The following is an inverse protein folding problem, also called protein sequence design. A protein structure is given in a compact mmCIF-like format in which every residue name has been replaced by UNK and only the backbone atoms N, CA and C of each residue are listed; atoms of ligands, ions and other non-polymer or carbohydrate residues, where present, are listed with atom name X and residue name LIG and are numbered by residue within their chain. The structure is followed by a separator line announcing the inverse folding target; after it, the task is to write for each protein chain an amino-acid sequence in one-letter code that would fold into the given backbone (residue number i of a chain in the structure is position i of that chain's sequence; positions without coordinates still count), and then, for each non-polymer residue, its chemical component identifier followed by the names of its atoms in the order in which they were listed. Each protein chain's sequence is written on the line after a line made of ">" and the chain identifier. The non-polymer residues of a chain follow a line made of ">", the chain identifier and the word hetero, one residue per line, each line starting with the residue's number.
data_IF_749206732791
#
_entry.id   IF_749206732791
#
_cell.length_a   1.000
_cell.length_b   1.000
_cell.length_c   1.000
_cell.angle_alpha   90.00
_cell.angle_beta   90.00
_cell.angle_gamma   90.00
#
_symmetry.space_group_name_H-M   'P 1'
#
loop_
_entity.id
_entity.type
_entity.pdbx_description
1 polymer ?
#
# COMPACT_ATOMS: atom_id res chain seq x y z
N UNK A 1 -95.79 -10.56 5.09
CA UNK A 1 -95.58 -10.99 6.83
C UNK A 1 -95.83 -13.07 6.59
N UNK A 2 -95.17 -13.56 7.79
CA UNK A 2 -94.18 -12.93 8.35
C UNK A 2 -93.05 -14.53 9.25
N UNK A 3 -91.56 -14.55 9.26
CA UNK A 3 -91.26 -15.13 10.34
C UNK A 3 -91.04 -16.49 10.58
N UNK A 4 -90.33 -17.13 11.55
CA UNK A 4 -88.91 -16.80 11.57
C UNK A 4 -89.04 -18.50 12.40
N UNK A 5 -87.06 -18.11 12.23
CA UNK A 5 -86.17 -19.62 13.31
C UNK A 5 -85.46 -19.36 14.10
N UNK A 6 -85.34 -19.28 15.63
CA UNK A 6 -84.30 -19.43 16.79
C UNK A 6 -83.20 -19.17 16.29
N UNK A 7 -82.20 -18.40 17.92
CA UNK A 7 -82.17 -18.84 18.93
C UNK A 7 -81.36 -19.93 19.53
N UNK A 8 -80.09 -19.81 19.76
CA UNK A 8 -79.48 -20.89 21.16
C UNK A 8 -78.24 -19.91 21.28
N UNK A 9 -77.90 -20.28 22.44
CA UNK A 9 -76.66 -19.48 23.22
C UNK A 9 -75.90 -20.29 23.33
N UNK A 10 -74.13 -19.66 23.68
CA UNK A 10 -73.48 -20.35 24.53
C UNK A 10 -72.39 -21.78 24.10
N UNK A 11 -71.11 -21.47 24.25
CA UNK A 11 -70.37 -22.41 24.83
C UNK A 11 -68.75 -21.76 24.66
N UNK A 12 -67.97 -21.60 25.99
CA UNK A 12 -66.23 -21.45 25.82
C UNK A 12 -65.55 -22.87 24.70
N UNK A 13 -64.33 -23.12 24.08
CA UNK A 13 -63.60 -23.28 24.79
C UNK A 13 -61.93 -23.19 23.79
N UNK A 14 -61.44 -23.61 24.32
CA UNK A 14 -59.86 -23.17 24.81
C UNK A 14 -58.83 -23.88 24.00
N UNK A 15 -57.43 -23.13 23.43
CA UNK A 15 -56.47 -23.69 23.29
C UNK A 15 -55.98 -23.58 21.43
N UNK A 16 -54.87 -22.90 21.25
CA UNK A 16 -53.80 -23.61 20.69
C UNK A 16 -52.53 -22.23 20.93
N UNK A 17 -51.35 -22.17 21.23
CA UNK A 17 -50.19 -22.51 21.17
C UNK A 17 -49.75 -21.45 19.65
N UNK A 18 -48.44 -20.69 19.73
CA UNK A 18 -47.75 -20.62 20.71
C UNK A 18 -46.81 -19.41 20.56
N UNK A 19 -45.88 -19.49 21.73
CA UNK A 19 -44.97 -18.28 21.75
C UNK A 19 -43.76 -17.74 20.87
N UNK A 20 -43.57 -17.02 19.92
CA UNK A 20 -42.36 -16.51 19.23
C UNK A 20 -41.48 -16.12 20.01
N UNK A 21 -40.67 -16.65 20.70
CA UNK A 21 -39.25 -16.13 21.49
C UNK A 21 -38.49 -16.21 19.80
N UNK A 22 -38.02 -15.14 19.35
CA UNK A 22 -37.00 -15.13 18.60
C UNK A 22 -35.63 -15.35 19.71
N UNK A 23 -34.76 -16.55 19.29
CA UNK A 23 -33.16 -16.35 19.76
C UNK A 23 -32.30 -15.25 19.09
N UNK A 24 -31.76 -14.39 19.57
CA UNK A 24 -30.76 -13.82 18.64
C UNK A 24 -30.00 -14.89 18.86
N UNK A 25 -29.76 -15.04 17.07
CA UNK A 25 -28.55 -15.52 16.34
C UNK A 25 -27.05 -14.48 16.69
N UNK A 26 -26.38 -15.06 17.60
CA UNK A 26 -25.42 -14.39 18.03
C UNK A 26 -24.07 -14.82 16.68
N UNK A 27 -24.42 -13.40 15.78
CA UNK A 27 -23.37 -13.31 14.96
C UNK A 27 -22.25 -13.47 15.38
N UNK A 28 -21.31 -14.40 15.09
CA UNK A 28 -19.44 -14.75 15.20
C UNK A 28 -19.16 -13.54 14.41
N UNK A 29 -18.73 -12.78 15.15
CA UNK A 29 -18.14 -11.46 14.46
C UNK A 29 -16.86 -12.06 13.93
N UNK A 30 -16.49 -12.55 12.69
CA UNK A 30 -15.61 -12.61 11.86
C UNK A 30 -15.18 -11.22 12.34
N UNK A 31 -13.44 -11.43 12.29
CA UNK A 31 -13.07 -10.46 12.72
C UNK A 31 -12.34 -10.06 10.93
N UNK A 32 -11.58 -9.10 11.07
CA UNK A 32 -11.21 -8.55 9.45
C UNK A 32 -10.49 -8.71 8.64
N UNK A 33 -10.99 -10.47 8.23
CA UNK A 33 -10.07 -11.00 7.16
C UNK A 33 -9.58 -9.45 6.13
N UNK A 34 -8.64 -9.04 6.62
CA UNK A 34 -7.53 -8.34 5.90
C UNK A 34 -7.30 -9.60 4.33
N UNK A 35 -8.53 -9.36 3.08
CA UNK A 35 -8.12 -9.85 2.46
C UNK A 35 -6.70 -10.32 1.92
N UNK A 36 -6.17 -10.85 2.85
CA UNK A 36 -4.61 -11.91 2.23
C UNK A 36 -4.69 -12.00 0.58
N UNK A 37 -3.77 -11.40 -0.09
CA UNK A 37 -4.16 -11.42 -1.52
C UNK A 37 -3.59 -12.66 -1.90
N UNK A 38 -4.15 -13.69 -2.91
CA UNK A 38 -3.32 -14.83 -3.50
C UNK A 38 -1.73 -14.32 -3.72
N UNK A 39 -1.23 -14.93 -2.64
CA UNK A 39 0.32 -15.15 -3.36
C UNK A 39 1.13 -13.60 -2.20
N UNK A 40 0.64 -13.19 -1.35
CA UNK A 40 1.11 -11.93 -0.46
C UNK A 40 0.20 -12.50 0.92
N UNK A 41 0.94 -13.72 1.74
CA UNK A 41 0.51 -14.15 2.83
C UNK A 41 0.59 -13.23 3.89
N UNK A 42 1.40 -12.31 4.35
CA UNK A 42 1.16 -11.09 5.82
C UNK A 42 0.70 -9.80 4.66
N UNK A 43 0.70 -9.31 4.07
CA UNK A 43 -0.32 -8.70 3.18
C UNK A 43 0.28 -7.32 3.10
N UNK A 44 1.21 -7.35 3.08
CA UNK A 44 2.42 -6.00 2.94
C UNK A 44 2.78 -5.68 1.54
N UNK A 45 1.81 -6.26 0.61
CA UNK A 45 2.14 -5.67 -0.61
C UNK A 45 3.87 -6.06 -1.36
N UNK A 46 4.26 -7.08 -0.81
CA UNK A 46 5.53 -7.77 -1.14
C UNK A 46 4.90 -9.26 -1.89
N UNK A 47 5.14 -9.68 -2.78
CA UNK A 47 4.39 -11.12 -3.17
C UNK A 47 5.43 -12.18 -2.70
N UNK A 48 5.06 -12.84 -2.12
CA UNK A 48 5.39 -14.23 -1.76
C UNK A 48 6.72 -15.11 -2.80
N UNK A 49 6.52 -14.70 -3.68
CA UNK A 49 7.33 -15.09 -4.98
C UNK A 49 8.74 -14.70 -4.65
N UNK A 50 8.56 -12.79 -4.61
CA UNK A 50 10.01 -11.95 -4.49
C UNK A 50 10.40 -12.10 -3.14
N UNK A 51 9.48 -12.42 -2.01
CA UNK A 51 10.31 -12.58 -0.59
C UNK A 51 11.29 -13.73 -0.37
N UNK A 52 10.93 -14.61 -0.88
CA UNK A 52 11.79 -16.44 -1.21
C UNK A 52 12.80 -16.27 -1.63
N UNK A 53 12.82 -15.22 -2.70
CA UNK A 53 14.21 -14.52 -3.42
C UNK A 53 15.29 -13.82 -2.38
N UNK A 54 14.30 -12.88 -1.72
CA UNK A 54 15.13 -11.57 -0.91
C UNK A 54 15.26 -12.25 0.17
N UNK A 55 14.61 -13.22 1.14
CA UNK A 55 14.94 -13.40 2.41
C UNK A 55 14.90 -14.58 2.65
N UNK A 56 14.26 -15.59 2.20
CA UNK A 56 13.83 -16.99 2.25
C UNK A 56 12.74 -17.55 2.41
N UNK A 57 11.90 -16.65 3.25
CA UNK A 57 10.72 -16.69 3.70
C UNK A 57 9.20 -16.20 2.99
N UNK A 58 8.06 -16.09 2.92
CA UNK A 58 6.89 -15.32 2.70
C UNK A 58 6.78 -14.37 3.61
N UNK A 59 7.15 -14.04 4.38
CA UNK A 59 6.80 -12.97 5.30
C UNK A 59 8.23 -12.15 6.03
N UNK A 60 8.93 -12.13 5.12
CA UNK A 60 10.70 -11.31 5.65
C UNK A 60 10.76 -10.69 5.35
N UNK A 61 10.30 -10.02 3.77
CA UNK A 61 10.79 -8.40 3.54
C UNK A 61 10.21 -7.98 3.74
N UNK A 62 11.05 -6.61 3.93
CA UNK A 62 10.20 -5.13 4.15
C UNK A 62 10.28 -3.83 3.42
N UNK A 63 10.80 -4.36 2.33
CA UNK A 63 10.95 -3.51 0.91
C UNK A 63 11.67 -2.40 1.31
N UNK A 64 12.96 -2.58 2.58
CA UNK A 64 14.08 -1.70 2.66
C UNK A 64 15.19 -2.65 2.77
N UNK A 65 15.42 -3.44 2.26
CA UNK A 65 16.44 -4.51 2.30
C UNK A 65 17.32 -4.01 0.53
N UNK A 66 18.53 -3.77 0.58
CA UNK A 66 19.35 -3.38 -0.10
C UNK A 66 20.87 -4.16 0.01
N UNK A 67 21.00 -5.31 -0.24
CA UNK A 67 22.31 -5.80 0.13
C UNK A 67 23.45 -5.49 -1.01
N UNK A 68 23.69 -4.61 -2.34
CA UNK A 68 24.67 -3.95 -2.30
C UNK A 68 25.08 -2.17 -2.12
N UNK A 69 23.75 -2.29 -2.04
CA UNK A 69 23.80 -0.23 -1.25
C UNK A 69 23.80 0.34 -2.54
N UNK A 70 23.49 0.21 -3.78
CA UNK A 70 23.26 1.24 -4.41
C UNK A 70 22.09 1.90 -4.51
N UNK A 71 21.07 1.79 -3.67
CA UNK A 71 19.83 2.72 -3.35
C UNK A 71 18.58 1.77 -4.18
N UNK A 72 19.06 1.10 -4.35
CA UNK A 72 17.47 0.13 -5.53
C UNK A 72 17.13 -1.44 -4.32
N UNK A 73 15.69 -1.13 -3.95
CA UNK A 73 15.37 -1.87 -2.50
C UNK A 73 15.82 -3.70 -3.40
N UNK A 74 16.11 -4.57 -2.50
CA UNK A 74 16.56 -6.00 -3.23
C UNK A 74 14.94 -6.48 -3.81
N UNK A 75 13.40 -6.25 -3.12
CA UNK A 75 12.51 -6.23 -4.01
C UNK A 75 11.96 -5.59 -5.36
N UNK A 76 12.57 -4.58 -5.06
CA UNK A 76 12.50 -3.88 -6.15
C UNK A 76 13.70 -4.44 -8.14
N UNK A 77 14.41 -5.24 -7.40
CA UNK A 77 15.58 -5.59 -8.39
C UNK A 77 14.82 -6.86 -8.60
N UNK A 78 14.56 -7.66 -7.69
CA UNK A 78 13.90 -8.87 -8.00
C UNK A 78 12.19 -8.67 -8.92
N UNK A 79 11.76 -8.17 -8.54
CA UNK A 79 10.78 -7.81 -9.51
C UNK A 79 11.05 -7.34 -10.55
N UNK A 80 11.73 -6.69 -11.14
CA UNK A 80 12.71 -6.00 -12.53
C UNK A 80 13.35 -7.04 -13.58
N UNK A 81 14.35 -7.75 -12.62
CA UNK A 81 15.48 -8.57 -13.40
C UNK A 81 15.38 -10.04 -12.61
N UNK A 82 15.06 -10.33 -11.52
CA UNK A 82 14.82 -11.62 -10.82
C UNK A 82 16.11 -11.88 -9.59
N UNK A 83 16.64 -11.00 -9.25
CA UNK A 83 18.02 -11.17 -8.47
C UNK A 83 18.23 -9.77 -7.54
N UNK A 84 18.77 -10.19 -6.60
CA UNK A 84 19.15 -8.48 -5.38
C UNK A 84 20.55 -8.19 -5.74
N UNK A 85 21.03 -7.50 -7.15
CA UNK A 85 22.02 -7.36 -7.64
C UNK A 85 21.71 -6.69 -9.13
N UNK A 86 20.95 -6.88 -9.44
CA UNK A 86 20.94 -7.12 -11.32
C UNK A 86 20.59 -5.58 -11.88
N UNK A 87 20.22 -4.56 -11.32
CA UNK A 87 19.77 -3.37 -11.63
C UNK A 87 20.89 -2.53 -11.23
N UNK A 88 21.17 -1.26 -11.85
CA UNK A 88 22.03 -0.32 -11.69
C UNK A 88 21.20 0.76 -11.41
N UNK A 89 21.13 1.77 -10.99
CA UNK A 89 20.21 2.98 -10.87
C UNK A 89 21.05 3.63 -11.66
N UNK A 90 22.05 3.59 -12.45
CA UNK A 90 22.28 4.62 -13.51
C UNK A 90 22.37 3.88 -14.75
N UNK A 91 22.20 2.74 -15.51
CA UNK A 91 21.25 2.40 -16.28
C UNK A 91 20.09 3.34 -17.35
N UNK A 92 20.01 3.40 -18.22
CA UNK A 92 19.19 4.72 -18.86
C UNK A 92 19.84 4.11 -20.37
N UNK A 93 19.39 2.66 -20.90
CA UNK A 93 19.88 2.10 -22.56
C UNK A 93 19.58 2.95 -23.73
N UNK A 94 17.96 3.80 -23.44
CA UNK A 94 17.74 4.54 -24.19
C UNK A 94 18.04 6.42 -24.58
N UNK A 95 18.51 6.28 -23.15
CA UNK A 95 19.02 8.11 -22.70
C UNK A 95 17.70 8.89 -22.63
N UNK A 96 16.33 8.49 -22.22
CA UNK A 96 15.26 9.22 -22.24
C UNK A 96 14.88 9.77 -20.83
N UNK A 97 15.95 8.85 -19.84
CA UNK A 97 15.93 9.31 -18.47
C UNK A 97 15.14 8.95 -17.36
N UNK A 98 14.49 7.94 -17.93
CA UNK A 98 14.33 6.82 -17.24
C UNK A 98 14.94 5.75 -16.81
N UNK A 99 15.28 5.04 -15.95
CA UNK A 99 16.12 3.76 -15.57
C UNK A 99 16.02 2.53 -16.42
N UNK A 100 16.74 1.99 -16.59
CA UNK A 100 16.12 0.45 -17.20
C UNK A 100 15.47 -0.13 -16.08
N UNK A 101 15.33 -0.70 -15.22
CA UNK A 101 14.79 -1.17 -13.57
C UNK A 101 13.46 -0.70 -13.78
N UNK A 102 12.98 0.75 -13.73
CA UNK A 102 11.79 0.83 -13.91
C UNK A 102 11.02 0.67 -15.25
N UNK A 103 11.78 0.62 -16.66
CA UNK A 103 11.38 0.36 -17.44
C UNK A 103 10.88 -1.28 -17.91
N UNK A 104 11.52 -2.05 -17.11
CA UNK A 104 11.37 -3.25 -16.60
C UNK A 104 10.02 -3.85 -16.22
N UNK A 105 9.70 -2.82 -15.37
CA UNK A 105 8.57 -3.17 -14.25
C UNK A 105 7.43 -2.90 -15.13
N UNK A 106 7.77 -1.38 -15.89
CA UNK A 106 6.38 -0.85 -16.93
C UNK A 106 5.99 -1.99 -17.74
N UNK A 107 6.99 -2.26 -18.59
CA UNK A 107 6.43 -3.00 -19.98
C UNK A 107 7.57 -3.76 -20.19
N UNK A 108 8.55 -4.28 -19.33
CA UNK A 108 9.20 -5.51 -19.25
C UNK A 108 10.65 -5.72 -20.50
N UNK A 109 10.84 -4.60 -20.97
CA UNK A 109 12.41 -4.09 -22.03
C UNK A 109 13.24 -2.51 -21.04
N UNK A 110 14.23 -2.78 -21.71
CA UNK A 110 14.98 -1.52 -21.56
C UNK A 110 15.11 -0.30 -22.03
N UNK A 111 13.70 -0.54 -22.86
CA UNK A 111 13.79 1.22 -23.92
C UNK A 111 11.92 0.87 -24.32
N UNK A 112 11.34 0.75 -23.12
CA UNK A 112 9.72 0.88 -23.71
C UNK A 112 8.70 1.50 -23.12
N UNK A 113 9.29 2.35 -22.44
CA UNK A 113 8.82 3.34 -21.23
C UNK A 113 9.39 4.82 -22.13
N UNK A 114 8.35 5.67 -23.06
CA UNK A 114 8.65 7.29 -23.58
C UNK A 114 8.30 8.14 -22.04
N UNK A 115 7.86 8.05 -20.87
CA UNK A 115 7.62 9.10 -19.99
C UNK A 115 5.66 9.86 -20.54
N UNK A 116 5.46 9.17 -21.84
CA UNK A 116 3.96 9.70 -21.86
C UNK A 116 2.49 9.07 -22.05
N UNK A 117 3.10 7.79 -21.34
CA UNK A 117 1.86 7.13 -20.99
C UNK A 117 1.74 6.84 -20.13
N UNK A 118 0.36 7.11 -19.98
CA UNK A 118 -0.66 7.48 -19.36
C UNK A 118 -2.40 6.87 -19.41
N UNK A 119 -2.42 5.67 -18.14
CA UNK A 119 -3.30 4.58 -18.68
C UNK A 119 -4.75 5.32 -18.22
N UNK A 120 -5.00 5.93 -17.43
CA UNK A 120 -6.11 6.59 -16.55
C UNK A 120 -5.94 7.77 -17.03
N UNK A 121 -5.50 8.44 -17.67
CA UNK A 121 -5.41 9.59 -18.45
C UNK A 121 -6.08 11.32 -17.46
N UNK A 122 -5.09 10.94 -16.00
CA UNK A 122 -5.16 12.14 -15.06
C UNK A 122 -4.00 12.87 -15.11
N UNK A 123 -2.94 12.53 -16.18
CA UNK A 123 -1.70 13.61 -15.98
C UNK A 123 0.02 12.53 -15.51
N UNK A 124 -0.52 12.16 -15.02
CA UNK A 124 1.02 10.99 -14.00
C UNK A 124 1.04 10.32 -15.68
N UNK A 125 2.44 9.60 -15.91
CA UNK A 125 2.90 9.20 -16.39
C UNK A 125 2.91 7.50 -15.54
N UNK A 126 2.46 6.57 -16.63
CA UNK A 126 2.37 5.17 -16.41
C UNK A 126 3.63 4.76 -15.42
N UNK A 127 4.84 5.33 -15.57
CA UNK A 127 6.08 5.09 -15.08
C UNK A 127 6.37 5.09 -13.87
N UNK A 128 5.63 6.68 -13.25
CA UNK A 128 5.17 7.08 -12.09
C UNK A 128 5.15 6.66 -11.51
N UNK A 129 3.56 6.62 -11.99
CA UNK A 129 2.70 5.95 -10.86
C UNK A 129 3.21 4.10 -10.41
N UNK A 130 3.65 3.77 -11.33
CA UNK A 130 4.55 2.40 -11.27
C UNK A 130 5.35 2.51 -10.12
N UNK A 131 5.99 3.33 -9.88
CA UNK A 131 7.09 3.80 -8.92
C UNK A 131 6.93 4.70 -7.53
N UNK A 132 5.07 5.06 -7.59
CA UNK A 132 4.55 5.63 -6.76
C UNK A 132 4.32 4.46 -5.58
N UNK A 133 3.38 3.55 -6.22
CA UNK A 133 2.47 2.29 -5.71
C UNK A 133 1.95 1.49 -6.29
N UNK A 134 2.81 0.91 -7.30
CA UNK A 134 3.27 -0.33 -8.01
C UNK A 134 2.08 -0.72 -9.10
N UNK A 135 1.54 0.29 -9.67
CA UNK A 135 0.04 0.45 -10.71
C UNK A 135 0.42 0.85 -11.63
N UNK A 136 -0.22 1.32 -13.33
CA UNK A 136 -0.41 2.27 -14.07
C UNK A 136 -1.79 3.38 -13.84
N UNK A 137 -2.27 3.11 -12.48
CA UNK A 137 -3.82 3.75 -12.28
C UNK A 137 -3.68 4.10 -10.78
N UNK A 138 -2.84 4.30 -10.19
CA UNK A 138 -2.94 4.64 -8.89
C UNK A 138 -2.44 6.14 -7.98
N UNK A 139 -1.73 6.31 -8.87
CA UNK A 139 -1.10 7.83 -8.37
C UNK A 139 -1.56 8.81 -8.77
N UNK A 140 -2.22 10.23 -8.04
CA UNK A 140 -3.06 11.10 -8.61
C UNK A 140 -1.74 12.49 -8.86
N UNK A 141 -0.90 12.28 -8.61
CA UNK A 141 0.17 12.98 -8.75
C UNK A 141 0.17 14.10 -7.41
N UNK A 142 -0.56 13.76 -6.38
CA UNK A 142 -0.56 14.53 -4.99
C UNK A 142 -0.36 14.18 -3.81
N UNK A 143 0.45 12.85 -4.28
CA UNK A 143 1.06 12.02 -3.13
C UNK A 143 2.32 12.65 -3.21
N UNK A 144 2.69 12.88 -1.43
CA UNK A 144 3.70 13.45 -0.59
C UNK A 144 3.84 12.65 0.27
N UNK A 145 5.14 11.75 -0.07
CA UNK A 145 5.26 10.47 0.85
C UNK A 145 6.18 10.97 1.90
N UNK A 146 6.99 11.91 1.98
CA UNK A 146 8.00 12.74 2.94
C UNK A 146 7.56 13.52 3.65
N UNK A 147 6.85 13.84 3.27
CA UNK A 147 6.47 15.40 3.89
C UNK A 147 6.63 16.51 3.36
N UNK A 148 8.00 16.73 2.49
CA UNK A 148 8.83 18.03 2.26
C UNK A 148 7.47 19.18 1.66
N UNK A 149 6.95 18.89 1.39
CA UNK A 149 5.43 19.67 0.38
C UNK A 149 5.27 19.76 -1.51
N UNK A 150 6.22 18.63 -1.74
CA UNK A 150 6.49 18.31 -2.97
C UNK A 150 6.36 17.19 -3.30
N UNK A 151 5.01 17.14 -4.35
CA UNK A 151 4.25 15.82 -4.84
C UNK A 151 5.78 14.61 -5.36
N UNK A 152 5.54 13.45 -4.83
CA UNK A 152 6.38 12.67 -5.49
C UNK A 152 6.45 12.37 -7.06
N UNK A 153 5.63 12.35 -7.42
CA UNK A 153 4.88 12.28 -8.91
C UNK A 153 5.85 13.83 -9.34
N UNK A 154 6.24 14.80 -8.93
CA UNK A 154 6.83 16.55 -9.28
C UNK A 154 8.38 15.99 -8.81
N UNK A 155 8.54 15.17 -8.06
CA UNK A 155 10.01 14.99 -8.04
C UNK A 155 10.59 13.65 -8.99
N UNK A 156 9.76 12.71 -8.88
CA UNK A 156 9.89 11.55 -10.37
C UNK A 156 10.28 12.66 -11.31
N UNK A 157 9.20 13.42 -12.29
CA UNK A 157 9.39 14.33 -13.03
C UNK A 157 10.64 14.70 -13.39
N UNK A 158 11.26 15.58 -12.49
CA UNK A 158 12.10 16.49 -12.44
C UNK A 158 13.48 15.48 -12.16
N UNK A 159 13.98 14.11 -11.64
CA UNK A 159 15.04 13.36 -11.91
C UNK A 159 14.54 12.82 -13.11
N UNK A 160 14.19 12.94 -13.59
CA UNK A 160 14.28 11.99 -15.51
C UNK A 160 14.45 13.03 -16.48
N UNK A 161 13.74 14.73 -16.36
CA UNK A 161 14.33 15.58 -17.27
C UNK A 161 15.63 16.04 -16.60
N UNK A 162 16.83 15.62 -15.58
CA UNK A 162 17.57 15.90 -15.11
C UNK A 162 18.53 15.28 -15.27
N UNK A 163 18.78 13.92 -15.29
CA UNK A 163 18.85 12.33 -16.13
C UNK A 163 19.13 12.76 -17.43
N UNK A 164 18.28 13.26 -18.86
CA UNK A 164 18.14 13.53 -19.95
C UNK A 164 18.94 14.39 -20.24
N UNK A 165 19.19 15.39 -19.53
CA UNK A 165 20.06 16.82 -19.65
C UNK A 165 21.32 16.04 -19.27
N UNK A 166 22.13 15.36 -18.70
CA UNK A 166 23.23 14.63 -18.56
C UNK A 166 23.55 13.92 -19.28
N UNK A 167 22.87 13.67 -19.75
CA UNK A 167 22.91 12.35 -21.20
C UNK A 167 23.33 13.45 -22.45
N UNK A 168 22.83 14.46 -22.69
CA UNK A 168 22.34 14.93 -23.93
C UNK A 168 23.50 16.54 -24.01
N UNK A 169 24.48 17.01 -22.55
CA UNK A 169 25.40 17.72 -22.56
C UNK A 169 26.72 17.26 -21.98
N UNK A 170 26.29 16.02 -22.04
CA UNK A 170 27.79 15.21 -21.43
C UNK A 170 28.94 15.69 -20.04
N UNK A 171 28.23 16.65 -19.49
CA UNK A 171 28.65 17.53 -18.53
C UNK A 171 28.56 16.85 -17.06
N UNK A 172 29.53 15.82 -16.56
CA UNK A 172 29.41 15.46 -15.33
C UNK A 172 30.83 16.46 -14.71
N UNK A 173 30.93 18.03 -14.82
CA UNK A 173 31.75 18.60 -14.34
C UNK A 173 32.17 19.45 -13.65
N UNK A 174 30.64 19.64 -12.57
CA UNK A 174 30.36 19.76 -11.23
C UNK A 174 30.57 19.90 -10.06
N UNK A 175 31.33 18.16 -9.96
CA UNK A 175 31.89 17.20 -8.54
C UNK A 175 31.06 17.81 -7.52
N UNK A 176 29.06 17.50 -7.91
CA UNK A 176 28.26 17.36 -6.88
C UNK A 176 28.29 15.83 -7.29
N UNK A 177 28.82 15.49 -5.87
CA UNK A 177 28.06 13.83 -5.89
C UNK A 177 26.71 14.04 -5.91
N UNK A 178 25.91 12.88 -6.34
CA UNK A 178 24.72 12.27 -6.12
C UNK A 178 23.98 12.19 -4.81
N UNK A 179 24.41 12.37 -3.62
CA UNK A 179 24.18 12.83 -2.47
C UNK A 179 23.29 14.01 -2.55
N UNK A 180 22.66 14.43 -3.46
CA UNK A 180 21.33 15.31 -3.36
C UNK A 180 20.74 15.03 -4.17
N UNK A 181 20.29 13.89 -4.83
CA UNK A 181 19.08 14.26 -5.41
C UNK A 181 18.49 12.82 -4.97
N UNK A 182 18.16 11.62 -4.52
CA UNK A 182 17.48 10.72 -4.79
C UNK A 182 17.77 10.23 -2.94
N UNK A 183 17.84 10.06 -1.94
CA UNK A 183 17.91 9.94 -0.68
C UNK A 183 16.06 10.04 -0.25
N UNK A 184 15.42 10.06 -1.10
CA UNK A 184 14.26 10.21 0.07
C UNK A 184 12.92 9.60 -1.07
N UNK A 185 12.85 9.49 -2.26
CA UNK A 185 12.07 8.65 -3.25
C UNK A 185 12.06 6.90 -3.65
N UNK A 186 12.34 6.09 -2.90
CA UNK A 186 12.25 5.07 -3.17
C UNK A 186 11.16 3.85 -1.52
N UNK A 187 10.04 4.45 -1.44
CA UNK A 187 8.97 3.58 -1.20
C UNK A 187 8.31 3.16 -2.14
N UNK A 188 9.10 1.69 -2.91
CA UNK A 188 8.13 1.00 -3.14
C UNK A 188 6.88 0.26 -1.52
N UNK A 189 5.49 0.67 -2.18
CA UNK A 189 5.07 0.42 -1.12
C UNK A 189 4.73 0.90 0.13
N UNK A 190 4.70 2.41 0.87
CA UNK A 190 3.90 3.03 1.93
C UNK A 190 2.73 2.42 2.37
N UNK A 191 2.79 1.35 3.34
CA UNK A 191 2.14 1.12 4.13
C UNK A 191 2.50 0.26 5.44
N UNK A 192 3.69 -0.17 4.94
CA UNK A 192 4.47 -1.05 6.32
C UNK A 192 4.85 -0.26 7.37
N UNK A 193 4.85 1.31 8.32
CA UNK A 193 5.12 1.83 9.34
C UNK A 193 4.49 3.07 9.40
N UNK A 194 3.02 3.21 10.16
CA UNK A 194 2.83 3.45 11.16
C UNK A 194 2.15 2.76 12.11
N UNK A 195 2.69 2.25 12.83
CA UNK A 195 2.23 1.80 14.48
C UNK A 195 3.42 1.71 14.97
N UNK A 196 2.95 2.35 16.33
CA UNK A 196 3.63 1.94 17.25
C UNK A 196 5.11 3.41 17.89
N UNK A 197 5.04 4.34 18.29
CA UNK A 197 4.92 4.66 19.55
C UNK A 197 3.89 5.31 20.45
N UNK A 198 3.49 4.38 20.62
CA UNK A 198 2.29 4.09 21.84
C UNK A 198 3.22 4.97 23.09
N UNK A 199 3.69 6.26 23.33
CA UNK A 199 3.96 6.63 24.86
C UNK A 199 2.79 5.83 25.89
N UNK A 200 3.19 4.59 25.76
CA UNK A 200 2.19 4.42 27.67
C UNK A 200 3.01 5.28 28.71
N UNK A 201 2.49 6.04 28.58
CA UNK A 201 2.54 7.14 30.23
C UNK A 201 1.82 5.67 31.07
N UNK A 202 3.22 5.26 32.31
CA UNK A 202 2.14 4.58 33.44
C UNK A 202 1.58 5.58 33.97
N UNK A 203 0.24 5.56 33.81
CA UNK A 203 -0.33 6.11 35.09
C UNK A 203 -0.34 5.24 36.63
N UNK A 204 0.44 6.40 37.25
CA UNK A 204 0.77 5.36 38.61
C UNK A 204 -0.82 5.73 38.96
N UNK A 205 -1.47 4.23 39.52
CA UNK A 205 -2.44 4.16 40.55
C UNK A 205 -2.28 5.05 41.42
N UNK A 206 -3.34 5.96 41.70
CA UNK A 206 -3.68 6.82 42.76
C UNK A 206 -5.21 6.75 42.68
N UNK A 207 -5.92 5.23 43.33
CA UNK A 207 -7.07 5.36 44.19
C UNK A 207 -6.24 5.02 45.89
N UNK A 208 -6.78 5.74 46.34
CA UNK A 208 -7.11 5.60 47.97
C UNK A 208 -6.19 6.56 48.80
N UNK A 209 -6.94 7.57 49.61
CA UNK A 209 -6.14 8.41 50.60
C UNK A 209 -7.16 9.59 50.98
N UNK A 210 -8.47 9.48 51.10
CA UNK A 210 -9.07 10.83 51.39
C UNK A 210 -8.71 10.77 52.90
N UNK A 211 -8.67 11.97 53.71
CA UNK A 211 -8.71 12.14 55.10
C UNK A 211 -7.66 11.48 55.94
N UNK A 212 -6.83 12.34 56.67
CA UNK A 212 -7.47 13.70 58.13
C UNK A 212 -6.23 13.94 58.27
N UNK A 213 -6.76 15.58 58.05
CA UNK A 213 -6.20 16.95 59.07
C UNK A 213 -6.09 16.87 60.30
N UNK A 214 -4.78 16.76 61.19
CA UNK A 214 -4.94 17.34 62.36
C UNK A 214 -3.42 18.08 62.63
#
# INVERSE_FOLDING_TARGET
>A
MPSPRFAASVAVLLALVGALTLSPIAARASGPVTSVSAGDVDGDTIPDTIERVVCGSSTCATGTEDVDGDGIADAVEVASCGTTRCADPRADADGDGIPDFVERLVCGSDICASGREDTDGDGVPDWVEFVICGTATCATGSEDLDGDGVADAVSLQAYALYRQKLATTGQDGDGVPWAVGVGAALIIGGAGALAVRARRRPRRDASEGAEVRA
#
